data_IF_696051646557
#
_entry.id   IF_696051646557
#
_cell.length_a   1.000
_cell.length_b   1.000
_cell.length_c   1.000
_cell.angle_alpha   90.00
_cell.angle_beta   90.00
_cell.angle_gamma   90.00
#
_symmetry.space_group_name_H-M   'P 1'
#
loop_
_entity.id
_entity.type
_entity.pdbx_description
1 polymer ?
#
# COMPACT_ATOMS: atom_id res chain seq x y z
N UNK A 1 1.71 -1.61 -3.63
CA UNK A 1 0.65 -0.04 -4.03
C UNK A 1 -0.01 0.62 -2.63
N UNK A 2 -0.71 0.08 -1.51
CA UNK A 2 -1.12 0.45 -0.49
C UNK A 2 -0.01 1.56 0.24
N UNK A 3 1.34 0.62 0.86
CA UNK A 3 2.63 1.22 1.17
C UNK A 3 2.85 2.98 0.67
N UNK A 4 2.72 2.80 -1.17
CA UNK A 4 3.36 4.05 -1.96
C UNK A 4 2.71 4.68 -2.07
N UNK A 5 1.15 4.32 -1.31
CA UNK A 5 0.05 5.30 -1.58
C UNK A 5 0.06 6.46 0.11
N UNK A 6 0.44 5.73 0.89
CA UNK A 6 0.26 6.35 2.28
C UNK A 6 1.89 6.68 2.56
N UNK A 7 2.97 6.51 1.92
CA UNK A 7 4.59 7.13 2.47
C UNK A 7 5.13 7.88 0.87
N UNK A 8 4.64 8.20 -0.30
CA UNK A 8 4.51 9.37 -1.05
C UNK A 8 3.87 9.92 -1.50
N UNK A 9 4.00 10.91 -1.44
CA UNK A 9 2.95 11.95 -2.53
C UNK A 9 2.17 11.51 -4.19
N UNK A 10 2.91 10.36 -4.37
CA UNK A 10 2.75 10.16 -5.54
C UNK A 10 0.75 9.69 -5.79
N UNK A 11 0.42 10.25 -7.28
CA UNK A 11 -1.10 10.39 -7.47
C UNK A 11 -1.43 8.81 -8.17
N UNK A 12 -2.70 8.88 -8.22
CA UNK A 12 -3.23 7.18 -8.32
C UNK A 12 -2.46 6.40 -9.55
N UNK A 13 -2.68 7.15 -11.05
CA UNK A 13 -1.67 7.03 -12.18
C UNK A 13 -0.31 6.77 -12.32
N UNK A 14 0.40 8.11 -11.43
CA UNK A 14 1.83 7.40 -11.02
C UNK A 14 1.79 6.00 -10.38
N UNK A 15 1.67 5.60 -9.35
CA UNK A 15 1.71 4.41 -8.80
C UNK A 15 1.69 3.69 -9.71
N UNK A 16 0.34 3.92 -10.36
CA UNK A 16 0.07 2.42 -11.24
C UNK A 16 1.28 2.48 -12.18
N UNK A 17 1.39 3.69 -12.70
CA UNK A 17 2.58 3.37 -14.13
C UNK A 17 3.51 2.62 -13.75
N UNK A 18 4.31 2.81 -12.28
CA UNK A 18 5.51 2.39 -11.35
C UNK A 18 5.19 1.53 -11.27
N UNK A 19 4.11 0.34 -11.09
CA UNK A 19 3.51 -1.26 -10.89
C UNK A 19 3.59 -1.97 -12.09
N UNK A 20 4.26 -1.24 -13.41
CA UNK A 20 3.89 -2.31 -14.37
C UNK A 20 2.75 -1.88 -15.60
N UNK A 21 2.78 -0.27 -15.91
CA UNK A 21 1.75 0.48 -16.18
C UNK A 21 0.45 -0.02 -16.10
N UNK A 22 0.08 -0.14 -15.05
CA UNK A 22 -1.24 -0.79 -14.23
C UNK A 22 -2.31 0.55 -14.78
N UNK A 23 -3.71 0.38 -14.73
CA UNK A 23 -4.56 1.46 -14.24
C UNK A 23 -4.52 1.78 -12.97
N UNK A 24 -5.14 3.36 -13.17
CA UNK A 24 -5.11 3.77 -11.42
C UNK A 24 -6.46 2.91 -10.99
N UNK A 25 -7.12 2.41 -11.40
CA UNK A 25 -8.54 1.87 -10.71
C UNK A 25 -8.07 0.58 -10.12
N UNK A 26 -6.74 -0.08 -10.69
CA UNK A 26 -6.25 -0.83 -10.07
C UNK A 26 -5.69 -0.84 -8.86
N UNK A 27 -5.33 0.35 -9.40
CA UNK A 27 -4.11 0.82 -7.59
C UNK A 27 -4.79 1.26 -6.49
N UNK A 28 -6.08 1.59 -6.86
CA UNK A 28 -7.73 1.77 -5.87
C UNK A 28 -7.86 0.12 -5.11
N UNK A 29 -8.60 -0.41 -6.13
CA UNK A 29 -8.56 -1.95 -5.51
C UNK A 29 -7.75 -2.58 -4.64
N UNK A 30 -6.25 -2.43 -4.87
CA UNK A 30 -5.30 -2.69 -4.07
C UNK A 30 -5.13 -1.71 -2.87
N UNK A 31 -5.44 -0.81 -2.85
CA UNK A 31 -5.60 0.28 -1.37
C UNK A 31 -6.43 -0.42 -1.03
N UNK A 32 -7.52 -0.08 -1.18
CA UNK A 32 -9.00 -0.31 -0.65
C UNK A 32 -9.06 -2.00 0.12
N UNK A 33 -8.50 -2.55 -0.41
CA UNK A 33 -8.15 -4.15 -0.59
C UNK A 33 -7.48 -4.18 1.16
N UNK A 34 -6.11 -3.69 1.38
CA UNK A 34 -5.37 -3.50 1.91
C UNK A 34 -5.69 -2.88 3.27
N UNK A 35 -6.61 -1.75 2.98
CA UNK A 35 -7.31 -0.65 4.38
C UNK A 35 -8.48 -1.80 4.80
N UNK A 36 -9.23 -2.53 4.02
CA UNK A 36 -10.21 -3.19 4.87
C UNK A 36 -9.67 -4.94 5.15
N UNK A 37 -8.50 -5.34 5.05
CA UNK A 37 -7.92 -6.14 5.97
C UNK A 37 -6.95 -5.39 7.21
N UNK A 38 -6.19 -4.48 7.27
CA UNK A 38 -6.14 -4.15 8.55
C UNK A 38 -7.08 -3.31 9.33
N UNK A 39 -8.03 -2.52 9.11
CA UNK A 39 -9.65 -2.05 9.27
C UNK A 39 -10.36 -3.03 10.32
N UNK A 40 -10.57 -3.96 9.56
CA UNK A 40 -11.80 -5.28 10.03
C UNK A 40 -10.74 -6.49 10.80
N UNK A 41 -9.43 -6.29 11.22
CA UNK A 41 -8.78 -7.51 11.76
C UNK A 41 -8.47 -8.75 11.27
N UNK A 42 -9.07 -9.27 10.42
CA UNK A 42 -9.61 -10.30 9.46
C UNK A 42 -8.47 -11.17 9.32
N UNK A 43 -7.11 -10.35 9.63
CA UNK A 43 -5.43 -10.89 8.70
C UNK A 43 -4.38 -10.49 9.53
N UNK A 44 -4.31 -10.95 11.08
CA UNK A 44 -3.33 -10.78 11.43
C UNK A 44 -1.88 -10.42 11.43
N UNK A 45 -1.54 -11.02 10.12
CA UNK A 45 -0.11 -11.40 9.62
C UNK A 45 0.14 -10.34 8.40
N UNK A 46 -1.26 -9.74 8.03
CA UNK A 46 -0.78 -8.89 6.83
C UNK A 46 -0.67 -7.21 7.84
N UNK A 47 -1.33 -7.12 9.14
CA UNK A 47 -1.37 -6.14 9.65
C UNK A 47 0.22 -6.18 10.17
N UNK A 48 0.70 -7.43 10.79
CA UNK A 48 2.10 -7.43 11.23
C UNK A 48 3.03 -6.84 9.98
N UNK A 49 3.02 -7.34 9.30
CA UNK A 49 3.76 -7.54 7.94
C UNK A 49 3.59 -6.24 7.24
N UNK A 50 2.45 -5.33 7.21
CA UNK A 50 2.17 -3.77 6.98
C UNK A 50 3.52 -3.03 7.72
N UNK A 51 2.77 -2.77 8.85
CA UNK A 51 3.98 -2.87 10.05
C UNK A 51 5.41 -2.64 10.09
N UNK A 52 5.75 -3.77 9.92
CA UNK A 52 7.18 -4.12 9.69
C UNK A 52 8.35 -3.25 8.71
N UNK A 53 7.43 -3.66 7.08
CA UNK A 53 7.81 -3.06 6.38
C UNK A 53 7.67 -1.61 6.34
N UNK A 54 6.41 -0.91 6.84
CA UNK A 54 6.54 0.53 7.25
C UNK A 54 7.44 1.22 7.50
N UNK A 55 8.15 0.10 9.10
CA UNK A 55 8.89 0.54 10.00
C UNK A 55 10.74 0.61 9.25
N UNK A 56 10.54 -0.22 8.48
CA UNK A 56 11.51 -0.28 7.78
C UNK A 56 12.10 0.68 6.51
N UNK A 57 10.83 0.54 6.29
CA UNK A 57 10.86 2.45 5.32
C UNK A 57 11.33 3.63 5.15
N UNK A 58 10.44 3.70 6.86
CA UNK A 58 11.12 5.18 7.42
C UNK A 58 12.31 4.98 8.55
N UNK A 59 13.05 3.79 8.54
CA UNK A 59 14.34 3.77 9.39
C UNK A 59 15.47 3.76 8.47
N UNK A 60 15.23 3.85 7.19
CA UNK A 60 16.27 3.96 5.54
C UNK A 60 16.84 5.44 5.82
N UNK A 61 16.80 5.98 7.16
CA UNK A 61 17.67 6.87 6.78
C UNK A 61 18.82 7.67 8.04
#
# INVERSE_FOLDING_TARGET
MYLARELTEASLPQIGAKFGGRHHTTVIHAVDKVERQLKDGHDPQVHDLVGLISARLRSTH
#
